data_IF_339775877541
#
_entry.id   IF_339775877541
#
_cell.length_a   1.000
_cell.length_b   1.000
_cell.length_c   1.000
_cell.angle_alpha   90.00
_cell.angle_beta   90.00
_cell.angle_gamma   90.00
#
_symmetry.space_group_name_H-M   'P 1'
#
loop_
_entity.id
_entity.type
_entity.pdbx_description
1 polymer ?
#
# COMPACT_ATOMS: atom_id res chain seq x y z
N UNK A 1 -10.25 7.06 2.97
CA UNK A 1 -10.52 5.91 3.30
C UNK A 1 -9.85 5.00 3.20
N UNK A 2 -9.43 3.60 3.81
CA UNK A 2 -8.31 2.98 4.17
C UNK A 2 -9.44 1.79 3.97
N UNK A 3 -9.31 0.71 2.65
CA UNK A 3 -10.16 -0.25 1.89
C UNK A 3 -10.34 -1.35 3.04
N UNK A 4 -9.01 -1.50 3.88
CA UNK A 4 -9.35 -2.78 4.73
C UNK A 4 -10.45 -2.76 5.72
N UNK A 5 -10.40 -1.35 6.44
CA UNK A 5 -11.87 -1.23 7.28
C UNK A 5 -12.63 -0.69 6.78
N UNK A 6 -13.10 -0.88 5.50
CA UNK A 6 -14.57 -1.08 4.81
C UNK A 6 -14.96 -2.23 4.72
N UNK A 7 -13.73 -3.19 4.18
CA UNK A 7 -13.77 -5.02 4.39
C UNK A 7 -14.10 -5.66 6.24
N UNK A 8 -13.84 -4.82 7.26
CA UNK A 8 -13.05 -5.59 8.10
C UNK A 8 -14.74 -6.35 8.88
N UNK A 9 -16.12 -5.67 8.57
CA UNK A 9 -17.08 -6.37 9.29
C UNK A 9 -17.26 -7.57 8.18
N UNK A 10 -17.07 -8.08 7.36
CA UNK A 10 -16.95 -9.25 6.43
C UNK A 10 -15.87 -10.14 6.85
N UNK A 11 -14.60 -10.46 7.90
CA UNK A 11 -13.93 -11.15 7.97
C UNK A 11 -14.29 -12.01 9.15
N UNK A 12 -13.70 -13.25 9.28
CA UNK A 12 -14.46 -14.15 9.88
C UNK A 12 -13.90 -13.96 11.66
N UNK A 13 -14.00 -13.97 13.00
CA UNK A 13 -13.03 -13.75 13.93
C UNK A 13 -12.08 -14.92 13.55
N UNK A 14 -10.79 -14.20 14.25
CA UNK A 14 -9.43 -14.94 14.08
C UNK A 14 -8.97 -15.16 12.86
N UNK A 15 -9.20 -14.55 11.69
CA UNK A 15 -8.78 -15.18 10.53
C UNK A 15 -7.27 -14.38 10.57
N UNK A 16 -6.71 -14.93 9.36
CA UNK A 16 -5.27 -14.63 8.80
C UNK A 16 -5.54 -13.76 7.65
N UNK A 17 -4.78 -12.34 7.05
CA UNK A 17 -4.76 -12.00 5.75
C UNK A 17 -3.37 -12.05 5.17
N UNK A 18 -3.51 -12.45 4.36
CA UNK A 18 -2.02 -12.72 3.63
C UNK A 18 -2.66 -10.86 2.43
N UNK A 19 -2.07 -10.02 2.54
CA UNK A 19 -1.92 -8.25 2.14
C UNK A 19 -0.28 -7.98 1.79
N UNK A 20 -0.32 -7.67 0.59
CA UNK A 20 0.07 -6.58 -0.20
C UNK A 20 -0.03 -5.40 -0.78
N UNK A 21 0.83 -4.23 -0.57
CA UNK A 21 0.59 -3.27 -0.37
C UNK A 21 1.48 -2.19 -1.15
N UNK A 22 1.08 -1.51 -2.50
CA UNK A 22 2.12 -0.70 -3.41
C UNK A 22 2.12 0.24 -2.69
N UNK A 23 3.47 1.15 -1.99
CA UNK A 23 3.81 2.22 -1.86
C UNK A 23 4.52 2.79 -2.59
N UNK A 24 4.83 4.26 -2.67
CA UNK A 24 5.31 5.10 -3.14
C UNK A 24 6.24 5.72 -2.27
N UNK A 25 7.69 5.77 -2.41
CA UNK A 25 8.83 5.97 -1.51
C UNK A 25 9.15 7.49 -2.48
N UNK A 26 8.74 7.71 -4.06
CA UNK A 26 8.27 9.06 -4.67
C UNK A 26 7.78 9.36 -5.64
N UNK A 27 7.18 10.46 -5.18
CA UNK A 27 5.67 11.05 -6.32
C UNK A 27 6.52 11.71 -7.83
N UNK A 28 5.91 11.98 -8.91
CA UNK A 28 6.10 12.57 -9.97
C UNK A 28 4.87 13.78 -9.69
N UNK A 29 5.72 14.98 -10.16
CA UNK A 29 4.45 16.04 -10.45
C UNK A 29 3.10 15.88 -11.17
N UNK A 30 3.74 14.78 -12.17
CA UNK A 30 2.45 14.15 -13.68
C UNK A 30 1.95 12.92 -12.71
N UNK A 31 1.83 12.50 -11.07
CA UNK A 31 1.44 11.34 -10.97
C UNK A 31 -0.33 11.28 -10.69
N UNK A 32 -0.70 10.37 -11.14
CA UNK A 32 -2.24 10.25 -10.86
C UNK A 32 -3.02 10.57 -10.20
N UNK A 33 -2.29 10.28 -8.78
CA UNK A 33 -2.95 10.66 -7.36
C UNK A 33 -2.06 11.71 -6.60
N UNK A 34 -3.34 12.35 -6.92
CA UNK A 34 -3.47 13.31 -6.20
C UNK A 34 -2.75 14.01 -4.85
N UNK A 35 -2.40 15.10 -5.07
CA UNK A 35 -1.55 15.37 -3.39
C UNK A 35 -2.62 15.17 -2.30
N UNK A 36 -3.50 15.70 -2.16
CA UNK A 36 -4.21 14.83 -0.64
C UNK A 36 -4.33 13.39 -0.68
N UNK A 37 -4.14 12.52 -1.49
CA UNK A 37 -4.17 11.38 -1.50
C UNK A 37 -3.13 10.53 -1.21
N UNK A 38 -2.15 11.08 -1.53
CA UNK A 38 -0.47 10.50 -1.15
C UNK A 38 0.04 9.93 0.17
N UNK A 39 -0.81 10.16 1.55
CA UNK A 39 -0.28 10.18 2.57
C UNK A 39 -0.99 8.56 2.56
N UNK A 40 -1.67 8.22 1.78
CA UNK A 40 -2.35 6.34 2.39
C UNK A 40 -1.53 5.44 0.97
N UNK A 41 -0.29 6.59 0.53
CA UNK A 41 0.41 5.06 0.22
C UNK A 41 2.01 4.86 0.56
N UNK A 42 1.85 5.47 1.53
CA UNK A 42 3.25 5.64 2.80
C UNK A 42 2.93 3.92 3.75
N UNK A 43 4.20 3.68 3.90
CA UNK A 43 3.91 2.79 5.14
C UNK A 43 3.53 3.05 6.40
N UNK A 44 3.92 4.40 6.80
CA UNK A 44 3.34 4.59 8.45
C UNK A 44 1.90 4.82 8.10
N UNK A 45 1.26 5.25 7.15
CA UNK A 45 -0.11 5.47 7.07
C UNK A 45 -0.65 3.67 7.10
N UNK A 46 -0.10 2.90 6.27
CA UNK A 46 -0.47 1.45 6.25
C UNK A 46 -0.51 0.79 7.44
N UNK A 47 0.85 0.70 8.08
CA UNK A 47 0.84 0.21 9.32
C UNK A 47 0.12 0.56 10.59
N UNK A 48 -0.07 1.77 10.32
CA UNK A 48 -1.09 2.22 11.48
C UNK A 48 -2.34 1.88 11.09
N UNK A 49 -3.01 1.95 9.64
CA UNK A 49 -4.29 1.23 9.62
C UNK A 49 -4.71 -0.28 10.19
N UNK A 50 -3.20 -1.25 10.00
CA UNK A 50 -3.55 -2.34 10.18
C UNK A 50 -3.83 -2.79 11.41
N UNK A 51 -2.81 -1.68 12.78
CA UNK A 51 -2.52 -2.27 13.84
C UNK A 51 -4.03 -1.69 14.05
N UNK A 52 -4.41 -0.02 13.62
CA UNK A 52 -5.72 0.13 14.01
C UNK A 52 -7.45 -0.99 13.99
N UNK A 53 -7.08 -1.79 13.43
CA UNK A 53 -7.86 -3.06 12.81
C UNK A 53 -7.73 -4.18 13.36
N UNK A 54 -6.51 -4.05 14.71
CA UNK A 54 -5.59 -5.09 15.22
C UNK A 54 -5.68 -6.48 14.87
N UNK A 55 -4.93 -6.44 13.51
CA UNK A 55 -4.08 -7.23 13.51
C UNK A 55 -2.79 -7.11 13.45
N UNK A 56 -2.02 -8.37 13.74
CA UNK A 56 -1.06 -8.72 14.23
C UNK A 56 0.03 -9.03 13.20
N UNK A 57 0.97 -8.69 12.75
CA UNK A 57 2.13 -9.44 11.71
C UNK A 57 2.81 -10.27 12.35
N UNK A 58 2.80 -11.73 11.58
CA UNK A 58 3.42 -12.83 11.37
C UNK A 58 4.53 -12.52 10.52
N UNK A 59 4.27 -12.09 9.51
CA UNK A 59 6.21 -11.95 8.36
C UNK A 59 5.70 -11.22 7.65
N UNK A 60 6.51 -10.13 7.52
CA UNK A 60 6.93 -8.85 7.10
C UNK A 60 7.84 -8.63 5.69
N UNK A 61 7.59 -8.23 4.72
CA UNK A 61 8.75 -7.92 3.90
C UNK A 61 8.69 -6.84 2.87
N UNK A 62 9.52 -6.08 2.37
CA UNK A 62 9.76 -5.12 1.70
C UNK A 62 10.42 -5.60 0.18
N UNK A 63 9.48 -4.97 -0.93
CA UNK A 63 10.31 -5.17 -1.95
C UNK A 63 11.30 -4.14 -2.76
N UNK A 64 12.52 -4.43 -3.30
CA UNK A 64 13.47 -3.49 -3.92
C UNK A 64 12.65 -2.76 -4.78
N UNK A 65 13.09 -0.84 -4.85
CA UNK A 65 12.16 -0.26 -5.37
C UNK A 65 11.69 -0.15 -6.93
N UNK A 66 11.31 0.00 -7.10
CA UNK A 66 10.62 0.25 -8.68
C UNK A 66 10.72 1.74 -9.41
N UNK A 67 11.07 2.35 -10.27
CA UNK A 67 11.37 2.95 -11.35
C UNK A 67 10.66 3.31 -12.80
N UNK A 68 10.30 1.72 -13.01
CA UNK A 68 9.70 1.64 -14.45
C UNK A 68 8.86 0.53 -14.20
N UNK A 69 7.32 0.56 -15.09
CA UNK A 69 6.69 -0.84 -14.35
C UNK A 69 6.51 -1.55 -15.79
N UNK A 70 6.31 -2.96 -15.37
CA UNK A 70 6.51 -3.96 -16.54
C UNK A 70 5.02 -3.59 -17.37
N UNK A 71 5.36 -4.61 -18.52
CA UNK A 71 4.45 -4.37 -19.83
C UNK A 71 2.77 -4.10 -19.66
N UNK A 72 2.29 -4.51 -18.55
CA UNK A 72 0.91 -4.19 -17.92
C UNK A 72 1.04 -3.63 -16.75
N UNK A 73 1.76 -2.89 -16.37
CA UNK A 73 1.81 -1.97 -15.09
C UNK A 73 1.65 0.15 -15.97
N UNK A 74 0.48 0.47 -16.04
CA UNK A 74 0.68 1.58 -16.24
C UNK A 74 0.14 2.32 -15.00
N UNK A 75 -0.10 1.74 -13.68
CA UNK A 75 -0.52 2.69 -12.56
C UNK A 75 0.57 3.76 -12.01
N UNK A 76 1.72 3.75 -12.85
CA UNK A 76 2.51 4.92 -11.90
C UNK A 76 3.10 5.18 -13.35
N UNK A 77 3.64 6.51 -13.47
CA UNK A 77 4.21 7.25 -14.22
C UNK A 77 5.75 7.56 -14.02
N UNK A 78 6.41 8.40 -15.29
CA UNK A 78 7.78 8.71 -15.19
C UNK A 78 8.05 9.31 -13.84
N UNK A 79 9.23 8.84 -13.46
CA UNK A 79 9.84 9.82 -11.97
C UNK A 79 9.10 9.53 -10.56
N UNK A 80 8.20 8.57 -10.16
CA UNK A 80 8.03 7.79 -9.36
C UNK A 80 8.84 6.56 -9.52
N UNK A 81 8.82 6.36 -7.77
CA UNK A 81 9.83 5.52 -7.22
C UNK A 81 8.68 4.56 -5.93
N UNK A 82 8.20 3.32 -6.29
CA UNK A 82 7.60 2.55 -5.71
C UNK A 82 7.99 1.47 -5.20
N UNK A 83 7.56 0.46 -4.38
CA UNK A 83 8.19 -0.60 -3.36
C UNK A 83 6.62 -1.41 -3.07
N UNK A 84 6.35 -2.72 -2.70
CA UNK A 84 5.46 -4.03 -2.15
C UNK A 84 5.83 -3.76 -0.39
N UNK A 85 5.08 -3.30 -0.16
CA UNK A 85 4.78 -3.71 1.51
C UNK A 85 3.80 -5.15 1.71
N UNK A 86 4.49 -6.09 2.29
CA UNK A 86 3.47 -7.66 2.32
C UNK A 86 3.53 -7.90 3.90
#
# INVERSE_FOLDING_TARGET
>A
EFLLCELNSLFKHNCYLLSSFILFNKFSINSQIAPRLRENFTSAKVTKEIQNLLFQSIDESTSNYLKRGGKYEDFFVQGEEIYTYS
#
